data_IF_279277443178
#
_entry.id   IF_279277443178
#
_cell.length_a   1.000
_cell.length_b   1.000
_cell.length_c   1.000
_cell.angle_alpha   90.00
_cell.angle_beta   90.00
_cell.angle_gamma   90.00
#
_symmetry.space_group_name_H-M   'P 1'
#
loop_
_entity.id
_entity.type
_entity.pdbx_description
1 polymer ?
#
# COMPACT_ATOMS: atom_id res chain seq x y z
N UNK A 1 -5.28 17.80 4.16
CA UNK A 1 -4.95 18.39 2.68
C UNK A 1 -4.19 17.71 1.80
N UNK A 2 -5.49 16.55 1.40
CA UNK A 2 -5.27 16.75 -0.46
C UNK A 2 -6.48 17.21 -1.10
N UNK A 3 -6.10 17.96 -2.08
CA UNK A 3 -6.90 18.64 -3.10
C UNK A 3 -6.18 18.92 -4.15
N UNK A 4 -4.76 18.86 -4.64
CA UNK A 4 -4.79 19.49 -5.66
C UNK A 4 -3.55 18.43 -6.57
N UNK A 5 -4.04 16.94 -6.64
CA UNK A 5 -3.38 16.01 -7.63
C UNK A 5 -3.95 15.92 -9.24
N UNK A 6 -5.27 16.53 -9.17
CA UNK A 6 -6.08 15.67 -10.62
C UNK A 6 -6.19 16.64 -11.44
N UNK A 7 -5.39 18.07 -12.19
CA UNK A 7 -5.61 18.84 -12.97
C UNK A 7 -4.36 19.15 -13.63
N UNK A 8 -2.95 18.91 -13.44
CA UNK A 8 -2.32 19.07 -14.45
C UNK A 8 -1.72 17.60 -15.34
N UNK A 9 -1.94 16.99 -15.26
CA UNK A 9 -1.20 15.43 -15.76
C UNK A 9 -2.17 15.01 -17.42
N UNK A 10 -2.80 15.55 -17.52
CA UNK A 10 -4.08 14.77 -18.60
C UNK A 10 -3.34 14.87 -20.03
N UNK A 11 -1.97 15.48 -20.16
CA UNK A 11 -1.94 15.62 -21.88
C UNK A 11 0.11 15.73 -21.81
N UNK A 12 0.36 14.61 -22.86
CA UNK A 12 1.43 14.42 -23.56
C UNK A 12 2.62 14.16 -22.70
N UNK A 13 2.68 12.71 -21.83
CA UNK A 13 3.74 12.15 -21.46
C UNK A 13 3.70 10.32 -21.68
N UNK A 14 4.06 9.47 -22.59
CA UNK A 14 4.19 8.48 -23.48
C UNK A 14 5.46 7.94 -22.36
N UNK A 15 5.79 7.31 -21.45
CA UNK A 15 7.08 6.43 -20.77
C UNK A 15 7.93 7.16 -21.22
N UNK A 16 8.92 8.00 -20.47
CA UNK A 16 10.30 8.68 -20.69
C UNK A 16 10.85 8.29 -19.31
N UNK A 17 9.91 8.20 -18.17
CA UNK A 17 10.25 8.33 -16.65
C UNK A 17 10.83 6.56 -16.39
N UNK A 18 12.11 6.31 -15.58
CA UNK A 18 11.79 5.27 -14.91
C UNK A 18 10.67 5.42 -14.20
N UNK A 19 9.57 3.96 -14.07
CA UNK A 19 8.93 3.42 -13.10
C UNK A 19 9.59 3.35 -11.74
N UNK A 20 8.80 3.88 -10.63
CA UNK A 20 8.95 3.44 -9.64
C UNK A 20 8.80 2.21 -8.79
N UNK A 21 9.82 1.82 -8.00
CA UNK A 21 9.92 0.76 -6.98
C UNK A 21 9.05 0.95 -5.88
N UNK A 22 8.19 0.46 -5.31
CA UNK A 22 7.00 0.37 -4.26
C UNK A 22 7.10 -0.28 -3.17
N UNK A 23 6.99 0.42 -1.58
CA UNK A 23 6.96 -0.42 -0.81
C UNK A 23 5.57 -0.10 -0.23
N UNK A 24 4.78 -0.93 0.17
CA UNK A 24 3.30 -0.98 0.85
C UNK A 24 4.16 -1.26 2.53
N UNK A 25 3.91 0.39 3.22
CA UNK A 25 4.06 -0.42 4.67
C UNK A 25 2.67 -0.23 5.04
N UNK A 26 2.63 -1.28 6.27
CA UNK A 26 1.50 -1.69 7.23
C UNK A 26 2.02 -1.55 8.50
N UNK A 27 1.51 -0.26 9.37
CA UNK A 27 2.24 -0.24 10.44
C UNK A 27 2.10 -1.36 11.77
N UNK A 28 2.40 -0.99 12.82
CA UNK A 28 2.97 -1.62 13.81
C UNK A 28 1.77 -1.55 15.08
N UNK A 29 2.06 -1.71 15.93
CA UNK A 29 0.88 -0.91 17.42
C UNK A 29 -0.21 -2.21 17.60
N UNK A 30 -0.20 -3.42 17.41
CA UNK A 30 -1.02 -4.25 18.04
C UNK A 30 -2.36 -4.57 17.54
N UNK A 31 -2.64 -4.30 16.48
CA UNK A 31 -3.74 -4.16 16.06
C UNK A 31 -5.29 -3.05 16.54
N UNK A 32 -4.85 -2.63 17.38
CA UNK A 32 -5.30 -1.51 18.47
C UNK A 32 -5.32 -0.40 18.22
N UNK A 33 -3.68 0.20 18.25
CA UNK A 33 -3.62 1.54 18.31
C UNK A 33 -2.48 1.50 16.27
N UNK A 34 -2.85 2.58 16.61
CA UNK A 34 -1.50 3.11 15.76
C UNK A 34 -2.53 4.26 14.18
N UNK A 35 -1.48 4.22 13.08
CA UNK A 35 -2.55 5.29 11.99
C UNK A 35 -1.47 5.68 11.36
N UNK A 36 -1.60 6.59 10.24
CA UNK A 36 -0.78 6.80 9.51
C UNK A 36 0.66 8.09 9.78
N UNK A 37 0.49 8.34 10.91
CA UNK A 37 0.89 9.13 12.03
C UNK A 37 2.50 8.37 12.89
N UNK A 38 2.05 6.98 13.12
CA UNK A 38 2.91 6.40 13.71
C UNK A 38 4.27 5.85 13.20
N UNK A 39 4.55 5.31 11.96
CA UNK A 39 5.94 5.31 11.41
C UNK A 39 5.81 6.47 9.84
N UNK A 40 5.42 7.42 9.91
CA UNK A 40 5.49 8.52 9.22
C UNK A 40 6.93 8.54 8.88
N UNK A 41 7.88 8.89 10.41
CA UNK A 41 9.50 9.36 9.83
C UNK A 41 10.46 8.13 9.30
N UNK A 42 9.97 6.85 9.87
CA UNK A 42 10.02 5.90 9.11
C UNK A 42 9.98 5.49 7.53
N UNK A 43 8.87 5.69 7.50
CA UNK A 43 8.44 5.93 5.69
C UNK A 43 9.30 6.92 5.31
N UNK A 44 9.67 8.28 5.66
CA UNK A 44 9.93 9.38 4.75
C UNK A 44 10.84 8.84 4.46
N UNK A 45 12.13 8.24 5.61
CA UNK A 45 13.17 7.69 5.77
C UNK A 45 13.99 6.84 4.22
N UNK A 46 13.05 5.91 4.75
CA UNK A 46 12.63 5.00 3.30
C UNK A 46 12.47 5.66 2.10
N UNK A 47 11.79 5.89 2.35
CA UNK A 47 11.43 6.84 0.46
C UNK A 47 12.83 7.43 0.14
N UNK A 48 13.06 7.90 1.11
CA UNK A 48 14.30 9.11 0.54
C UNK A 48 15.77 8.71 0.25
N UNK A 49 15.74 7.85 1.59
CA UNK A 49 16.90 6.69 1.31
C UNK A 49 17.24 5.87 0.47
N UNK A 50 16.20 5.22 0.00
CA UNK A 50 16.19 4.06 -1.30
C UNK A 50 15.81 4.94 -2.00
N UNK A 51 14.67 5.64 -2.15
CA UNK A 51 14.46 5.96 -3.67
C UNK A 51 13.39 5.69 -4.29
N UNK A 52 12.77 5.36 -3.18
CA UNK A 52 11.55 4.32 -3.98
C UNK A 52 10.23 4.93 -3.32
N UNK A 53 9.01 4.61 -3.85
CA UNK A 53 7.95 4.55 -3.40
C UNK A 53 7.06 4.42 -2.54
N UNK A 54 6.29 5.06 -0.97
CA UNK A 54 6.07 4.00 -0.01
C UNK A 54 4.99 4.87 0.01
N UNK A 55 3.94 3.72 0.13
CA UNK A 55 2.25 3.85 0.35
C UNK A 55 2.02 3.62 2.10
N UNK A 56 1.87 4.05 2.56
CA UNK A 56 1.36 4.01 4.30
C UNK A 56 0.13 3.91 4.51
N UNK A 57 -0.56 2.82 4.99
CA UNK A 57 -1.56 1.69 4.71
C UNK A 57 -2.61 1.98 5.74
N UNK A 58 -3.35 2.78 6.00
CA UNK A 58 -4.64 3.31 7.47
C UNK A 58 -5.40 1.62 7.08
N UNK A 59 -4.45 0.78 7.57
CA UNK A 59 -5.82 -0.42 8.02
C UNK A 59 -6.69 -0.23 8.90
N UNK A 60 -8.03 -0.62 9.11
CA UNK A 60 -8.76 -0.99 10.36
C UNK A 60 -8.71 -1.86 11.18
N UNK A 61 -8.90 -0.67 12.91
CA UNK A 61 -8.15 -1.58 13.52
C UNK A 61 -9.63 -2.20 14.85
N UNK A 62 -8.49 -3.21 15.54
CA UNK A 62 -9.79 -3.78 16.43
C UNK A 62 -9.84 -2.92 17.72
N UNK A 63 -11.16 -2.88 18.76
CA UNK A 63 -12.18 -3.87 18.49
C UNK A 63 -13.23 -3.31 17.61
N UNK A 64 -12.80 -2.30 16.51
CA UNK A 64 -14.49 -1.92 16.23
C UNK A 64 -13.99 -2.53 14.33
N UNK A 65 -13.16 -3.41 14.33
CA UNK A 65 -12.94 -4.30 13.06
C UNK A 65 -12.15 -5.42 13.13
N UNK A 66 -12.76 -6.21 14.19
CA UNK A 66 -12.40 -7.92 14.30
C UNK A 66 -10.94 -8.40 13.40
N UNK A 67 -10.10 -8.95 13.27
CA UNK A 67 -9.88 -10.23 12.51
C UNK A 67 -11.36 -10.86 11.84
N UNK A 68 -11.03 -10.86 10.02
CA UNK A 68 -10.27 -10.70 9.95
C UNK A 68 -9.94 -9.45 8.42
N UNK A 69 -11.01 -8.12 9.24
CA UNK A 69 -10.82 -7.13 8.17
C UNK A 69 -9.47 -6.25 7.71
N UNK A 70 -8.72 -6.21 8.93
CA UNK A 70 -7.08 -5.23 8.60
C UNK A 70 -6.38 -6.01 7.72
N UNK A 71 -6.47 -7.39 7.55
CA UNK A 71 -6.21 -8.21 6.55
C UNK A 71 -6.38 -8.23 5.63
N UNK A 72 -7.25 -7.80 5.05
CA UNK A 72 -7.96 -7.76 3.91
C UNK A 72 -7.96 -6.39 3.10
N UNK A 73 -8.15 -5.25 4.13
CA UNK A 73 -7.64 -3.83 3.61
C UNK A 73 -6.16 -3.59 3.20
N UNK A 74 -5.15 -4.73 4.28
CA UNK A 74 -3.82 -4.95 3.71
C UNK A 74 -3.41 -5.00 1.98
N UNK A 75 -4.20 -6.31 1.86
CA UNK A 75 -4.09 -6.91 0.49
C UNK A 75 -5.09 -6.21 -0.05
N UNK A 76 -6.15 -5.47 -0.22
CA UNK A 76 -6.87 -4.35 -0.76
C UNK A 76 -5.89 -3.62 -1.75
N UNK A 77 -4.83 -2.90 -0.89
CA UNK A 77 -3.70 -2.16 -1.08
C UNK A 77 -2.83 -2.68 -1.75
N UNK A 78 -2.61 -3.75 -1.54
CA UNK A 78 -1.43 -4.32 -2.51
C UNK A 78 -2.19 -4.70 -3.81
N UNK A 79 -3.46 -4.50 -3.92
CA UNK A 79 -3.90 -5.35 -5.29
C UNK A 79 -4.51 -3.84 -5.92
N UNK A 80 -5.00 -2.41 -5.50
CA UNK A 80 -4.71 -1.38 -5.51
C UNK A 80 -3.63 -0.63 -5.95
N UNK A 81 -2.80 -0.51 -5.76
CA UNK A 81 -0.71 -0.58 -6.00
C UNK A 81 -1.09 -1.49 -7.55
N UNK A 82 -0.89 -2.64 -7.44
CA UNK A 82 -0.71 -3.19 -8.53
C UNK A 82 -1.24 -2.57 -9.81
N UNK A 83 -2.99 -3.03 -9.09
CA UNK A 83 -3.77 -2.30 -10.49
C UNK A 83 -3.91 -0.92 -11.54
N UNK A 84 -3.17 -0.03 -10.60
CA UNK A 84 -3.07 1.11 -10.54
C UNK A 84 -1.51 1.96 -10.51
N UNK A 85 -0.39 0.69 -11.12
CA UNK A 85 0.47 1.24 -11.35
C UNK A 85 0.79 1.88 -12.68
N UNK A 86 0.00 1.83 -13.82
CA UNK A 86 0.41 3.36 -15.11
C UNK A 86 -0.24 4.15 -13.84
N UNK A 87 -1.05 4.49 -13.35
CA UNK A 87 -1.71 6.08 -12.53
C UNK A 87 -0.63 6.50 -11.73
N UNK A 88 0.38 5.47 -10.98
CA UNK A 88 1.03 6.20 -9.88
C UNK A 88 2.30 5.82 -10.25
N UNK A 89 2.77 5.82 -11.72
CA UNK A 89 4.19 5.74 -12.40
C UNK A 89 4.94 4.47 -11.45
N UNK A 90 4.29 3.60 -11.43
CA UNK A 90 5.10 2.32 -11.03
C UNK A 90 5.02 1.00 -11.23
N UNK A 91 6.65 0.35 -10.87
CA UNK A 91 6.94 -0.80 -11.40
C UNK A 91 6.22 -1.91 -11.09
N UNK A 92 5.13 -2.39 -11.89
CA UNK A 92 3.86 -3.63 -11.47
C UNK A 92 4.85 -4.88 -11.48
N UNK A 93 6.35 -5.07 -11.60
CA UNK A 93 7.22 -6.10 -11.23
C UNK A 93 8.35 -6.15 -9.88
N UNK A 94 8.13 -4.53 -9.57
CA UNK A 94 8.64 -4.23 -8.62
C UNK A 94 7.79 -3.54 -7.09
N UNK A 95 6.68 -4.59 -6.40
CA UNK A 95 6.13 -4.22 -5.28
C UNK A 95 6.69 -4.73 -4.37
N UNK A 96 7.29 -3.88 -3.04
CA UNK A 96 7.66 -4.83 -2.02
C UNK A 96 6.25 -4.31 -0.98
N UNK A 97 5.98 -5.41 -0.09
CA UNK A 97 5.14 -5.29 1.11
C UNK A 97 6.26 -5.37 2.59
N UNK A 98 5.61 -4.42 3.69
CA UNK A 98 6.13 -4.87 4.75
C UNK A 98 6.06 -4.08 6.04
N UNK A 99 6.05 -4.20 7.31
CA UNK A 99 5.80 -3.54 8.34
C UNK A 99 6.69 -4.14 9.44
N UNK A 100 6.44 -3.12 11.11
CA UNK A 100 6.58 -3.80 12.28
C UNK A 100 5.64 -4.41 13.00
N UNK A 101 5.96 -5.44 13.89
CA UNK A 101 5.19 -5.55 14.65
C UNK A 101 4.01 -6.36 14.28
N UNK A 102 3.02 -5.89 14.98
CA UNK A 102 1.35 -6.02 14.12
C UNK A 102 1.37 -6.13 12.76
N UNK A 103 2.05 -5.37 11.97
CA UNK A 103 1.94 -5.13 10.53
C UNK A 103 3.18 -6.29 9.81
N UNK A 104 4.51 -6.80 10.58
CA UNK A 104 5.17 -7.23 10.01
C UNK A 104 4.43 -8.73 10.10
N UNK A 105 3.52 -9.34 11.05
CA UNK A 105 2.64 -10.06 11.04
C UNK A 105 1.88 -10.37 9.86
N UNK A 106 1.23 -8.98 9.79
CA UNK A 106 0.11 -9.55 8.47
C UNK A 106 0.92 -9.53 7.22
N UNK A 107 2.32 -8.49 6.62
CA UNK A 107 2.96 -9.22 5.49
C UNK A 107 3.42 -10.06 5.46
N UNK A 108 3.63 -11.12 6.61
CA UNK A 108 4.25 -12.81 6.37
C UNK A 108 3.09 -13.61 6.04
N UNK A 109 2.19 -13.27 6.64
CA UNK A 109 -0.05 -13.87 6.42
C UNK A 109 0.01 -13.00 4.69
N UNK A 110 0.27 -12.26 4.03
CA UNK A 110 0.54 -11.75 3.04
C UNK A 110 1.16 -12.34 1.97
N UNK A 111 2.33 -12.16 2.13
CA UNK A 111 3.02 -13.18 1.56
C UNK A 111 3.03 -14.94 0.69
N UNK A 112 2.25 -15.51 1.88
CA UNK A 112 2.03 -17.10 2.00
C UNK A 112 0.42 -16.87 0.66
N UNK A 113 -0.19 -16.12 1.28
CA UNK A 113 -1.81 -15.78 0.58
C UNK A 113 -1.10 -15.39 -0.99
N UNK A 114 -0.63 -14.59 -1.06
CA UNK A 114 0.11 -14.18 -2.68
C UNK A 114 0.35 -15.58 -3.27
N UNK A 115 1.61 -16.27 -2.75
CA UNK A 115 2.23 -17.28 -3.97
C UNK A 115 1.00 -18.54 -3.61
N UNK A 116 0.22 -18.24 -2.89
CA UNK A 116 -1.10 -19.51 -2.79
C UNK A 116 -2.28 -19.33 -3.41
N UNK A 117 -2.48 -17.90 -3.86
CA UNK A 117 -3.94 -17.23 -4.70
C UNK A 117 -3.17 -17.04 -5.55
N UNK A 118 -2.06 -16.62 -6.12
CA UNK A 118 -1.85 -16.08 -7.74
C UNK A 118 -1.32 -17.53 -9.12
N UNK A 119 -1.47 -18.81 -8.12
CA UNK A 119 -1.39 -19.71 -9.00
C UNK A 119 -2.87 -19.88 -9.10
N UNK A 120 -4.04 -19.73 -8.38
CA UNK A 120 -5.38 -20.73 -8.87
C UNK A 120 -5.90 -18.96 -9.34
N UNK A 121 -6.57 -19.21 -10.73
CA UNK A 121 -6.88 -18.04 -11.14
C UNK A 121 -8.30 -18.08 -10.63
N UNK A 122 -8.96 -16.59 -10.45
CA UNK A 122 -9.90 -16.05 -10.13
C UNK A 122 -9.68 -15.85 -8.82
N UNK A 123 -10.15 -14.65 -8.18
CA UNK A 123 -10.40 -14.32 -6.94
C UNK A 123 -11.07 -12.73 -7.13
N UNK A 124 -12.88 -12.53 -7.00
CA UNK A 124 -13.81 -11.28 -7.03
C UNK A 124 -13.30 -10.19 -6.83
N UNK A 125 -13.53 -9.05 -6.58
CA UNK A 125 -13.62 -7.83 -6.04
C UNK A 125 -14.01 -7.79 -4.19
N UNK A 126 -13.47 -7.28 -3.80
CA UNK A 126 -13.11 -7.01 -2.51
C UNK A 126 -13.89 -5.41 -2.45
N UNK A 127 -14.74 -4.94 -1.41
CA UNK A 127 -15.32 -3.82 -1.79
C UNK A 127 -14.48 -2.35 -1.87
N UNK A 128 -15.02 -1.29 -2.53
CA UNK A 128 -13.91 -0.55 -2.99
C UNK A 128 -13.94 0.56 -1.98
N UNK A 129 -14.53 0.29 -0.54
CA UNK A 129 -14.34 1.53 0.26
C UNK A 129 -13.10 1.90 0.95
N UNK A 130 -12.09 1.95 0.11
CA UNK A 130 -10.78 1.87 0.94
C UNK A 130 -9.93 3.11 0.34
N UNK A 131 -10.82 3.84 -0.82
CA UNK A 131 -9.70 4.70 -1.59
C UNK A 131 -9.33 5.91 -0.94
N UNK A 132 -9.70 6.07 0.35
CA UNK A 132 -9.07 7.89 1.07
C UNK A 132 -8.21 7.25 2.30
N UNK A 133 -7.56 6.04 2.44
CA UNK A 133 -7.13 5.61 3.43
C UNK A 133 -5.52 5.21 3.37
N UNK A 134 -5.04 5.84 2.52
CA UNK A 134 -3.33 5.51 2.20
C UNK A 134 -2.41 7.11 1.91
N UNK A 135 -1.50 7.02 2.73
CA UNK A 135 -0.44 8.17 2.75
C UNK A 135 0.52 7.76 1.47
N UNK A 136 0.50 8.69 0.36
CA UNK A 136 1.89 8.40 -0.01
C UNK A 136 3.23 9.12 -0.44
N UNK A 137 4.26 8.86 0.41
CA UNK A 137 5.33 9.82 0.04
C UNK A 137 6.02 9.23 -1.17
N UNK A 138 6.59 10.22 -2.07
CA UNK A 138 7.11 10.56 -3.59
C UNK A 138 8.43 11.65 -2.78
N UNK A 139 9.22 11.52 -3.30
CA UNK A 139 10.51 12.60 -3.85
C UNK A 139 10.19 13.65 -4.36
#
# INVERSE_FOLDING_TARGET
MARDVDKAWKKHYCFIYPTWTVHLNFHGDGWVFGGLGSEAAWCRSICNESSIIVIDVEYRLTPEFPFPVALHDCWAAVRWAHANAELLNLDPSSISAGGLSSGGRYTAVLAHFAVTVLPLGSQTAVDGSSRDRYAMCQR
#
